data_IF_908579582510
#
_entry.id   IF_908579582510
#
_cell.length_a   1.000
_cell.length_b   1.000
_cell.length_c   1.000
_cell.angle_alpha   90.00
_cell.angle_beta   90.00
_cell.angle_gamma   90.00
#
_symmetry.space_group_name_H-M   'P 1'
#
loop_
_entity.id
_entity.type
_entity.pdbx_description
1 polymer ?
#
# COMPACT_ATOMS: atom_id res chain seq x y z
N UNK A 1 -1.52 -4.04 19.41
CA UNK A 1 -0.45 -4.98 18.44
C UNK A 1 -0.02 -3.08 17.10
N UNK A 2 1.54 -3.52 17.76
CA UNK A 2 2.11 -2.20 16.57
C UNK A 2 2.23 -2.91 14.80
N UNK A 3 1.34 -2.28 13.95
CA UNK A 3 1.49 -2.36 12.47
C UNK A 3 2.13 -0.75 11.94
N UNK A 4 3.59 -1.59 11.63
CA UNK A 4 4.40 0.06 11.53
C UNK A 4 4.01 0.79 10.37
N UNK A 5 3.67 -0.16 9.37
CA UNK A 5 3.43 0.87 7.98
C UNK A 5 2.14 1.55 8.18
N UNK A 6 1.31 0.76 8.79
CA UNK A 6 -0.15 1.21 9.39
C UNK A 6 0.05 2.64 9.82
N UNK A 7 0.86 2.12 11.03
CA UNK A 7 1.01 3.54 12.07
C UNK A 7 1.93 4.82 11.24
N UNK A 8 2.64 4.66 10.49
CA UNK A 8 3.31 5.59 9.82
C UNK A 8 2.59 6.42 8.70
N UNK A 9 1.67 5.33 8.05
CA UNK A 9 0.63 5.89 7.19
C UNK A 9 -0.50 7.06 8.25
N UNK A 10 -1.05 5.81 9.04
CA UNK A 10 -2.00 7.26 9.91
C UNK A 10 -1.30 8.41 10.22
N UNK A 11 0.04 8.34 11.04
CA UNK A 11 0.44 9.77 11.43
C UNK A 11 0.60 10.64 10.45
N UNK A 12 1.11 10.28 9.34
CA UNK A 12 1.65 11.07 7.79
C UNK A 12 -0.08 11.52 7.59
N UNK A 13 -0.78 11.17 7.35
CA UNK A 13 -2.56 11.22 7.05
C UNK A 13 -2.74 12.63 7.44
N UNK A 14 -2.68 12.02 9.20
CA UNK A 14 -3.28 13.10 10.12
C UNK A 14 -2.67 14.46 10.29
N UNK A 15 -0.95 14.61 9.99
CA UNK A 15 -0.55 15.87 10.19
C UNK A 15 -0.91 16.21 8.32
N UNK A 16 -1.06 15.83 7.25
CA UNK A 16 -1.47 16.24 6.48
C UNK A 16 -2.93 17.02 6.15
N UNK A 17 -4.03 16.06 7.17
CA UNK A 17 -5.46 16.49 7.59
C UNK A 17 -5.80 17.92 8.53
N UNK A 18 -4.91 17.78 9.39
CA UNK A 18 -4.72 18.74 9.90
C UNK A 18 -3.74 20.04 9.21
N UNK A 19 -2.75 20.09 8.62
CA UNK A 19 -2.19 21.13 7.74
C UNK A 19 -1.33 20.49 6.72
N UNK A 20 -2.42 20.99 5.42
CA UNK A 20 -2.17 20.52 4.07
C UNK A 20 -0.32 20.75 3.99
N UNK A 21 -0.35 22.41 3.85
CA UNK A 21 1.14 22.75 3.97
C UNK A 21 2.36 22.19 4.82
N UNK A 22 2.20 21.42 6.02
CA UNK A 22 3.00 21.04 6.51
C UNK A 22 4.02 20.01 5.78
N UNK A 23 5.35 21.01 5.93
CA UNK A 23 6.22 19.91 5.59
C UNK A 23 6.90 18.41 6.31
N UNK A 24 6.45 17.41 6.02
CA UNK A 24 7.03 15.87 5.99
C UNK A 24 8.47 15.62 5.73
N UNK A 25 9.43 16.40 5.61
CA UNK A 25 10.50 16.10 4.96
C UNK A 25 11.40 15.58 5.90
N UNK A 26 11.58 16.15 7.58
CA UNK A 26 12.34 15.31 8.43
C UNK A 26 11.76 13.90 8.81
N UNK A 27 10.96 12.91 8.33
CA UNK A 27 10.32 11.94 7.96
C UNK A 27 10.61 11.19 6.87
N UNK A 28 11.25 11.74 5.65
CA UNK A 28 11.54 11.33 4.61
C UNK A 28 12.69 9.57 5.21
N UNK A 29 14.10 10.44 5.48
CA UNK A 29 14.92 9.27 5.92
C UNK A 29 14.44 7.97 6.55
N UNK A 30 13.80 8.06 8.30
CA UNK A 30 14.05 7.25 8.81
C UNK A 30 12.65 6.57 8.13
N UNK A 31 11.61 7.25 7.93
CA UNK A 31 10.73 6.15 7.33
C UNK A 31 10.74 5.33 6.14
N UNK A 32 11.91 5.61 5.21
CA UNK A 32 12.51 5.17 4.32
C UNK A 32 13.07 4.08 4.82
N UNK A 33 13.71 4.04 6.05
CA UNK A 33 14.68 2.91 6.37
C UNK A 33 13.93 1.88 7.21
N UNK A 34 12.66 2.75 7.88
CA UNK A 34 11.80 1.61 8.43
C UNK A 34 11.03 0.40 7.03
N UNK A 35 10.50 1.26 6.62
CA UNK A 35 9.57 0.25 5.24
C UNK A 35 10.43 -0.82 4.52
N UNK A 36 11.47 -0.20 4.26
CA UNK A 36 12.98 -1.12 3.51
C UNK A 36 13.03 -2.51 4.55
N UNK A 37 12.93 -2.34 5.57
CA UNK A 37 13.46 -3.80 6.60
C UNK A 37 12.03 -4.80 6.15
N UNK A 38 10.88 -4.42 5.78
CA UNK A 38 9.82 -5.24 5.68
C UNK A 38 9.14 -5.69 4.06
N UNK A 39 10.59 -5.43 3.17
CA UNK A 39 10.31 -4.98 1.81
C UNK A 39 11.33 -6.49 1.44
N UNK A 40 9.79 -7.47 0.59
CA UNK A 40 10.50 -8.61 0.22
C UNK A 40 11.27 -8.25 -1.40
N UNK A 41 11.83 -9.40 -1.73
CA UNK A 41 12.43 -8.99 -3.34
C UNK A 41 11.58 -8.76 -4.34
N UNK A 42 10.58 -9.22 -4.18
CA UNK A 42 8.91 -9.06 -4.89
C UNK A 42 9.04 -7.80 -5.21
N UNK A 43 9.22 -6.99 -4.39
CA UNK A 43 8.39 -5.44 -3.72
C UNK A 43 7.34 -5.15 -3.36
N UNK A 44 6.85 -6.67 -2.49
CA UNK A 44 6.15 -6.42 -1.32
C UNK A 44 6.22 -5.56 -0.28
N UNK A 45 5.43 -5.44 0.38
CA UNK A 45 5.56 -5.39 1.98
C UNK A 45 4.97 -6.46 2.85
N UNK A 46 6.16 -7.33 3.77
CA UNK A 46 4.97 -8.55 4.46
C UNK A 46 4.26 -9.49 3.33
N UNK A 47 4.28 -9.53 2.06
CA UNK A 47 3.79 -10.40 1.30
C UNK A 47 2.25 -9.96 0.90
N UNK A 48 1.61 -8.31 1.28
CA UNK A 48 0.53 -8.38 1.96
C UNK A 48 0.45 -7.13 0.54
N UNK A 49 -0.60 -7.03 -0.19
CA UNK A 49 -1.07 -5.91 -0.88
C UNK A 49 -1.30 -4.69 -0.41
N UNK A 50 -2.19 -4.98 0.94
CA UNK A 50 -2.75 -3.51 1.47
C UNK A 50 -1.68 -3.04 2.41
N UNK A 51 -0.56 -3.62 2.56
CA UNK A 51 0.64 -3.16 3.51
C UNK A 51 1.60 -2.23 2.40
N UNK A 52 1.77 -2.88 0.72
CA UNK A 52 2.30 -2.84 -0.12
C UNK A 52 2.06 -1.20 -0.55
N UNK A 53 0.45 -1.21 -0.90
CA UNK A 53 -0.66 -0.09 -1.00
C UNK A 53 -0.38 1.02 -0.34
N UNK A 54 -0.02 0.70 1.26
CA UNK A 54 0.07 1.75 2.04
C UNK A 54 1.42 2.39 2.27
N UNK A 55 2.49 1.73 1.53
CA UNK A 55 3.59 1.61 1.81
C UNK A 55 4.14 2.80 0.48
N UNK A 56 3.36 2.71 -0.59
CA UNK A 56 3.13 3.07 -1.53
C UNK A 56 2.52 4.67 -1.69
N UNK A 57 1.27 4.65 -0.76
CA UNK A 57 0.94 6.04 -0.10
C UNK A 57 1.94 6.84 0.94
N UNK A 58 2.60 6.26 1.36
CA UNK A 58 3.47 6.73 2.42
C UNK A 58 4.73 7.98 1.28
N UNK A 59 5.14 6.79 0.63
CA UNK A 59 6.11 7.29 -0.83
C UNK A 59 5.45 8.32 -1.19
N UNK A 60 4.32 8.72 -1.17
CA UNK A 60 3.24 9.70 -2.13
C UNK A 60 3.16 11.04 -0.88
N UNK A 61 2.89 10.88 0.27
CA UNK A 61 2.80 11.95 1.24
C UNK A 61 4.32 12.04 1.59
N UNK A 62 4.97 11.22 1.34
CA UNK A 62 6.97 11.94 1.71
C UNK A 62 7.30 12.39 0.61
N UNK A 63 6.81 12.56 -0.85
CA UNK A 63 7.12 13.11 -1.91
C UNK A 63 8.06 12.36 -2.49
N UNK A 64 8.36 10.88 -2.12
CA UNK A 64 9.53 10.18 -2.61
C UNK A 64 9.53 9.94 -3.86
N UNK A 65 8.28 10.14 -4.42
CA UNK A 65 8.08 9.51 -6.13
C UNK A 65 9.16 9.46 -6.77
N UNK A 66 9.91 11.17 -6.87
CA UNK A 66 11.16 11.30 -7.84
C UNK A 66 12.27 10.97 -7.46
N UNK A 67 12.54 10.49 -6.06
CA UNK A 67 13.60 10.08 -4.99
C UNK A 67 13.68 8.93 -5.40
N UNK A 68 12.85 8.02 -5.09
CA UNK A 68 12.86 6.65 -4.82
C UNK A 68 11.55 5.86 -6.14
N UNK A 69 12.31 6.59 -7.52
CA UNK A 69 11.14 5.77 -8.49
C UNK A 69 11.12 4.33 -8.51
N UNK A 70 12.20 3.42 -8.49
CA UNK A 70 12.61 2.26 -8.41
C UNK A 70 11.94 1.24 -7.27
N UNK A 71 11.55 1.95 -6.31
CA UNK A 71 10.70 1.59 -5.04
C UNK A 71 9.48 1.36 -5.19
N UNK A 72 9.21 2.61 -5.89
CA UNK A 72 7.52 2.36 -5.81
C UNK A 72 7.09 1.76 -7.18
N UNK A 73 7.95 1.53 -8.25
CA UNK A 73 7.82 1.13 -9.37
C UNK A 73 7.48 -0.92 -8.87
N UNK A 74 8.39 -0.79 -7.97
CA UNK A 74 7.99 -2.39 -7.26
C UNK A 74 7.12 -2.59 -6.68
N UNK A 75 6.88 -1.72 -5.69
CA UNK A 75 5.41 -1.84 -5.16
C UNK A 75 4.20 -1.78 -5.81
N UNK A 76 4.03 -0.80 -6.83
CA UNK A 76 2.78 -0.65 -7.96
C UNK A 76 2.69 -1.99 -8.61
N UNK A 77 4.00 -2.87 -9.00
CA UNK A 77 4.16 -3.72 -10.05
C UNK A 77 3.31 -4.95 -9.15
N UNK A 78 4.01 -4.92 -7.81
CA UNK A 78 3.44 -6.01 -6.86
C UNK A 78 2.00 -6.04 -7.06
N UNK A 79 1.47 -4.77 -6.80
CA UNK A 79 0.02 -4.53 -6.38
C UNK A 79 -0.69 -5.17 -7.39
N UNK A 80 -0.10 -4.50 -8.48
CA UNK A 80 -1.34 -4.76 -9.81
C UNK A 80 -1.34 -6.45 -10.15
N UNK A 81 -0.01 -6.79 -10.17
CA UNK A 81 0.32 -8.27 -10.75
C UNK A 81 -0.56 -9.20 -9.91
N UNK A 82 -0.41 -8.84 -8.68
CA UNK A 82 -1.33 -9.53 -7.31
C UNK A 82 -2.87 -9.35 -7.35
N UNK A 83 -3.15 -8.06 -8.21
CA UNK A 83 -4.86 -7.99 -8.02
C UNK A 83 -5.65 -8.76 -8.37
N UNK A 84 -6.01 -9.78 -7.98
CA UNK A 84 -6.96 -10.47 -8.21
C UNK A 84 -8.01 -10.69 -7.52
N UNK A 85 -9.26 -9.60 -7.75
CA UNK A 85 -10.12 -9.63 -6.75
C UNK A 85 -11.55 -10.28 -6.95
N UNK A 86 -12.34 -10.80 -5.91
CA UNK A 86 -13.48 -11.23 -6.41
C UNK A 86 -13.54 -12.24 -7.64
N UNK A 87 -12.20 -13.32 -7.54
CA UNK A 87 -12.25 -14.27 -8.63
C UNK A 87 -13.71 -14.95 -8.22
N UNK A 88 -14.03 -15.15 -9.43
CA UNK A 88 -15.03 -16.19 -9.02
C UNK A 88 -14.25 -18.19 -9.22
N UNK A 89 -13.01 -18.08 -9.15
CA UNK A 89 -12.51 -19.64 -9.27
C UNK A 89 -12.21 -19.64 -7.67
N UNK A 90 -12.45 -20.67 -7.39
CA UNK A 90 -12.09 -21.39 -5.79
C UNK A 90 -13.17 -20.97 -4.73
N UNK A 91 -14.53 -20.97 -5.81
CA UNK A 91 -15.64 -20.68 -4.36
C UNK A 91 -16.23 -21.59 -3.63
N UNK A 92 -15.56 -22.82 -3.41
CA UNK A 92 -15.47 -23.72 -2.67
C UNK A 92 -14.56 -23.83 -1.97
N UNK A 93 -13.70 -22.80 -0.83
CA UNK A 93 -13.56 -22.69 -0.03
C UNK A 93 -13.75 -22.21 1.17
N UNK A 94 -13.49 -22.23 1.80
CA UNK A 94 -14.76 -21.87 3.50
C UNK A 94 -14.34 -20.50 3.89
N UNK A 95 -13.59 -20.03 3.10
CA UNK A 95 -13.64 -18.15 3.45
C UNK A 95 -13.26 -17.58 2.08
N UNK A 96 -14.34 -17.55 1.45
CA UNK A 96 -14.54 -16.57 0.17
C UNK A 96 -15.38 -15.74 0.22
N UNK A 97 -14.95 -14.57 -0.65
CA UNK A 97 -16.09 -13.39 -0.62
C UNK A 97 -17.75 -13.71 -1.05
N UNK A 98 -17.93 -14.64 -1.90
CA UNK A 98 -19.26 -14.97 -2.18
C UNK A 98 -20.11 -15.34 -1.34
N UNK A 99 -19.98 -16.27 -0.36
CA UNK A 99 -20.21 -16.83 0.33
C UNK A 99 -20.41 -16.82 2.21
N UNK A 100 -19.06 -15.79 2.55
CA UNK A 100 -18.53 -15.27 3.69
C UNK A 100 -18.77 -13.79 3.57
N UNK A 101 -19.30 -13.26 4.80
CA UNK A 101 -19.38 -11.54 4.78
C UNK A 101 -18.04 -11.49 5.27
N UNK A 102 -17.34 -12.13 5.95
CA UNK A 102 -15.81 -11.30 6.23
C UNK A 102 -14.90 -11.63 5.03
N UNK A 103 -14.71 -12.58 4.34
CA UNK A 103 -14.26 -12.68 3.21
C UNK A 103 -14.19 -11.66 2.29
N UNK A 104 -15.81 -11.21 1.98
CA UNK A 104 -15.81 -10.45 1.29
C UNK A 104 -15.67 -8.92 1.53
N UNK A 105 -15.96 -8.21 3.01
CA UNK A 105 -14.98 -7.25 3.95
C UNK A 105 -14.14 -6.84 3.42
N UNK A 106 -12.82 -8.56 4.03
CA UNK A 106 -11.55 -8.49 3.54
C UNK A 106 -11.02 -8.47 2.03
N UNK A 107 -11.64 -8.94 1.27
CA UNK A 107 -10.86 -8.42 -0.23
C UNK A 107 -11.57 -6.97 -0.44
N UNK A 108 -12.84 -6.20 -0.16
CA UNK A 108 -13.46 -4.76 -0.44
C UNK A 108 -12.07 -4.09 0.26
N UNK A 109 -11.56 -4.09 1.09
CA UNK A 109 -10.45 -3.52 2.05
C UNK A 109 -9.25 -3.52 0.92
N UNK A 110 -8.92 -4.61 0.65
CA UNK A 110 -7.79 -4.64 -0.19
C UNK A 110 -8.06 -4.15 -1.28
N UNK A 111 -9.02 -4.46 -2.12
CA UNK A 111 -9.19 -3.72 -3.50
C UNK A 111 -9.74 -2.10 -3.08
N UNK A 112 -10.20 -1.51 -1.81
CA UNK A 112 -9.56 -0.09 -1.86
C UNK A 112 -8.26 0.43 -1.45
N UNK A 113 -7.49 -0.47 -0.79
CA UNK A 113 -6.24 0.13 -0.80
C UNK A 113 -5.29 0.30 -2.13
N UNK A 114 -5.62 -1.26 -2.72
CA UNK A 114 -4.72 -1.09 -4.32
C UNK A 114 -5.14 -0.02 -4.84
N UNK A 115 -6.81 0.05 -5.02
CA UNK A 115 -7.10 1.48 -6.14
C UNK A 115 -6.72 2.63 -5.30
N UNK A 116 -6.87 2.99 -4.10
CA UNK A 116 -6.16 4.16 -3.75
C UNK A 116 -4.76 4.65 -3.94
N UNK A 117 -3.70 3.56 -3.87
CA UNK A 117 -2.44 3.84 -4.58
C UNK A 117 -2.27 3.88 -5.43
N UNK A 118 -3.27 3.19 -6.30
CA UNK A 118 -3.18 2.99 -7.74
C UNK A 118 -3.30 4.62 -8.34
N UNK A 119 -3.92 4.66 -7.81
CA UNK A 119 -4.55 6.13 -7.93
C UNK A 119 -3.47 7.60 -8.12
N UNK A 120 -2.88 7.27 -6.92
CA UNK A 120 -2.03 8.16 -6.95
C UNK A 120 -0.54 8.51 -7.46
N UNK A 121 -0.75 6.71 -8.55
CA UNK A 121 0.55 6.65 -9.54
C UNK A 121 0.01 6.44 -10.62
N UNK A 122 0.56 7.04 -11.17
CA UNK A 122 1.11 6.93 -12.61
C UNK A 122 2.45 6.05 -13.07
N UNK A 123 2.31 4.72 -14.03
CA UNK A 123 3.30 4.32 -14.50
C UNK A 123 4.41 4.90 -15.10
N UNK A 124 5.25 5.86 -14.45
CA UNK A 124 6.61 6.20 -15.15
C UNK A 124 6.78 5.03 -16.16
N UNK A 125 6.47 4.96 -17.32
CA UNK A 125 6.08 3.79 -18.53
C UNK A 125 7.54 3.61 -19.27
N UNK A 126 7.55 2.08 -19.11
CA UNK A 126 8.32 1.65 -19.49
C UNK A 126 8.95 2.11 -20.59
#
# INVERSE_FOLDING_TARGET
>A
YFKPILDIYHHLALLKLLDKNVSLKQFETPYINEIKKFMSPNGSINDLVTESARALLIFDLLNLKNKEPELCSLLLNYIIDTTDFFNIENLDQNFNWRNDKLGFKIELEILYWALLASSQYIPVNK
#
